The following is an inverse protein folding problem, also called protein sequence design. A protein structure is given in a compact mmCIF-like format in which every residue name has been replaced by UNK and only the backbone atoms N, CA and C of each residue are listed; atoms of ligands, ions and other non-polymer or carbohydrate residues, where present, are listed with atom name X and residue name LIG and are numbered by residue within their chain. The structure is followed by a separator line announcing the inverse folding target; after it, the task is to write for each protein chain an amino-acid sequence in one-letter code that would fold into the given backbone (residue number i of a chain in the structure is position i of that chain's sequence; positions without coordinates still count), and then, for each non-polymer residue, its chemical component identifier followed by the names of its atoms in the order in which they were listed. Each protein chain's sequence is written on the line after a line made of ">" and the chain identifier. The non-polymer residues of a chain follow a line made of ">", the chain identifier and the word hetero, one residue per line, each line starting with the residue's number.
data_IF_399396798402
#
_entry.id   IF_399396798402
#
_cell.length_a   1.000
_cell.length_b   1.000
_cell.length_c   1.000
_cell.angle_alpha   90.00
_cell.angle_beta   90.00
_cell.angle_gamma   90.00
#
_symmetry.space_group_name_H-M   'P 1'
#
loop_
_entity.id
_entity.type
_entity.pdbx_description
1 polymer ?
2 non-polymer ?
3 water ?
#
# COMPACT_ATOMS: atom_id res chain seq x y z
N UNK A 1 18.23 -5.78 -5.25
CA UNK A 1 17.35 -6.58 -6.14
C UNK A 1 16.72 -5.74 -7.23
N UNK A 2 17.56 -5.13 -8.06
CA UNK A 2 17.10 -4.28 -9.15
C UNK A 2 16.84 -5.09 -10.41
N UNK A 3 16.39 -6.33 -10.24
CA UNK A 3 16.10 -7.21 -11.36
C UNK A 3 14.73 -6.88 -11.94
N UNK A 4 14.60 -6.98 -13.26
CA UNK A 4 13.33 -6.71 -13.91
C UNK A 4 12.33 -7.77 -13.48
N UNK A 5 12.82 -8.99 -13.32
CA UNK A 5 11.99 -10.11 -12.91
C UNK A 5 11.32 -9.86 -11.56
N UNK A 6 12.07 -9.32 -10.61
CA UNK A 6 11.51 -9.04 -9.30
C UNK A 6 10.46 -7.94 -9.38
N UNK A 7 10.68 -6.96 -10.25
CA UNK A 7 9.70 -5.89 -10.39
C UNK A 7 8.41 -6.41 -11.01
N UNK A 8 8.51 -7.43 -11.85
CA UNK A 8 7.32 -8.02 -12.45
C UNK A 8 6.53 -8.68 -11.32
N UNK A 9 7.24 -9.32 -10.40
CA UNK A 9 6.57 -9.96 -9.27
C UNK A 9 5.84 -8.90 -8.46
N UNK A 10 6.50 -7.76 -8.26
CA UNK A 10 5.91 -6.67 -7.50
C UNK A 10 4.67 -6.15 -8.21
N UNK A 11 4.74 -6.03 -9.54
CA UNK A 11 3.58 -5.54 -10.28
C UNK A 11 2.41 -6.52 -10.17
N UNK A 12 2.73 -7.81 -10.09
CA UNK A 12 1.70 -8.83 -9.97
C UNK A 12 0.97 -8.65 -8.64
N UNK A 13 1.74 -8.43 -7.58
CA UNK A 13 1.17 -8.21 -6.25
C UNK A 13 0.28 -6.98 -6.29
N UNK A 14 0.78 -5.91 -6.90
CA UNK A 14 0.04 -4.65 -7.01
C UNK A 14 -1.30 -4.92 -7.68
N UNK A 15 -1.27 -5.66 -8.79
CA UNK A 15 -2.48 -6.00 -9.51
C UNK A 15 -3.46 -6.76 -8.62
N UNK A 16 -2.95 -7.71 -7.84
CA UNK A 16 -3.81 -8.48 -6.95
C UNK A 16 -4.44 -7.61 -5.87
N UNK A 17 -3.63 -6.74 -5.26
CA UNK A 17 -4.15 -5.88 -4.20
C UNK A 17 -5.28 -4.99 -4.71
N UNK A 18 -5.24 -4.64 -5.99
CA UNK A 18 -6.26 -3.79 -6.61
C UNK A 18 -7.41 -4.57 -7.26
N UNK A 19 -7.34 -5.90 -7.18
CA UNK A 19 -8.35 -6.76 -7.79
C UNK A 19 -9.63 -6.94 -6.96
N UNK A 20 -10.69 -7.38 -7.63
CA UNK A 20 -11.98 -7.58 -6.98
C UNK A 20 -11.90 -8.56 -5.82
N UNK A 21 -10.99 -9.53 -5.91
CA UNK A 21 -10.85 -10.53 -4.86
C UNK A 21 -10.65 -9.94 -3.47
N UNK A 22 -9.96 -8.80 -3.39
CA UNK A 22 -9.68 -8.17 -2.11
C UNK A 22 -10.38 -6.83 -1.91
N UNK A 23 -11.28 -6.47 -2.82
CA UNK A 23 -11.98 -5.19 -2.75
C UNK A 23 -12.71 -4.89 -1.45
N UNK A 24 -13.21 -5.92 -0.78
CA UNK A 24 -13.95 -5.71 0.47
C UNK A 24 -13.14 -5.00 1.55
N UNK A 25 -11.82 -5.20 1.56
CA UNK A 25 -10.97 -4.58 2.56
C UNK A 25 -9.84 -3.72 1.99
N UNK A 26 -9.66 -3.75 0.67
CA UNK A 26 -8.60 -2.96 0.05
C UNK A 26 -9.03 -1.56 -0.35
N UNK A 27 -10.33 -1.35 -0.52
CA UNK A 27 -10.82 -0.06 -0.98
C UNK A 27 -10.36 1.20 -0.24
N UNK A 28 -10.13 1.12 1.09
CA UNK A 28 -9.69 2.35 1.77
C UNK A 28 -8.30 2.81 1.30
N UNK A 29 -7.57 1.91 0.66
CA UNK A 29 -6.22 2.21 0.21
C UNK A 29 -6.07 2.45 -1.29
N UNK A 30 -7.20 2.53 -1.99
CA UNK A 30 -7.19 2.75 -3.44
C UNK A 30 -6.70 4.12 -3.87
N UNK A 31 -7.07 5.15 -3.11
CA UNK A 31 -6.69 6.52 -3.44
C UNK A 31 -6.09 7.28 -2.26
N UNK A 32 -5.43 8.41 -2.53
CA UNK A 32 -4.84 9.19 -1.44
C UNK A 32 -5.92 9.57 -0.43
N UNK A 33 -5.55 9.58 0.85
CA UNK A 33 -6.50 9.96 1.88
C UNK A 33 -6.87 11.42 1.66
N UNK A 34 -8.16 11.69 1.54
CA UNK A 34 -8.62 13.06 1.35
C UNK A 34 -8.99 13.53 2.76
N UNK A 35 -7.98 14.01 3.48
CA UNK A 35 -8.16 14.46 4.86
C UNK A 35 -9.29 15.46 5.05
N UNK A 36 -9.30 16.52 4.25
CA UNK A 36 -10.33 17.54 4.36
C UNK A 36 -11.74 16.98 4.18
N UNK A 37 -11.93 16.20 3.13
CA UNK A 37 -13.23 15.61 2.85
C UNK A 37 -13.71 14.73 4.00
N UNK A 38 -12.78 14.07 4.67
CA UNK A 38 -13.11 13.18 5.78
C UNK A 38 -13.12 13.87 7.14
N UNK A 39 -12.76 15.15 7.17
CA UNK A 39 -12.75 15.89 8.42
C UNK A 39 -11.57 15.55 9.31
N UNK A 40 -10.54 14.94 8.72
CA UNK A 40 -9.34 14.56 9.47
C UNK A 40 -8.31 15.68 9.33
N UNK A 41 -8.61 16.81 9.96
CA UNK A 41 -7.77 17.99 9.88
C UNK A 41 -6.38 17.92 10.51
N UNK A 42 -6.09 16.81 11.18
CA UNK A 42 -4.78 16.62 11.81
C UNK A 42 -3.99 15.55 11.06
N UNK A 43 -4.58 15.01 9.99
CA UNK A 43 -3.92 13.94 9.23
C UNK A 43 -2.53 14.28 8.72
N UNK A 44 -2.38 15.42 8.06
CA UNK A 44 -1.09 15.78 7.51
C UNK A 44 -0.09 16.32 8.53
N UNK A 45 -0.53 16.44 9.78
CA UNK A 45 0.37 16.89 10.85
C UNK A 45 0.98 15.63 11.44
N UNK A 46 0.24 14.54 11.35
CA UNK A 46 0.66 13.25 11.89
C UNK A 46 1.34 12.36 10.86
N UNK A 47 0.82 12.35 9.63
CA UNK A 47 1.39 11.54 8.55
C UNK A 47 2.22 12.45 7.64
N UNK A 48 3.54 12.32 7.75
CA UNK A 48 4.47 13.12 6.97
C UNK A 48 4.62 12.67 5.52
N UNK A 49 4.46 11.37 5.29
CA UNK A 49 4.60 10.81 3.95
C UNK A 49 3.42 9.95 3.54
N UNK A 50 2.37 10.57 2.99
CA UNK A 50 1.18 9.83 2.56
C UNK A 50 1.51 8.86 1.44
N UNK A 51 0.79 7.75 1.39
CA UNK A 51 0.99 6.75 0.35
C UNK A 51 -0.29 5.93 0.19
N UNK A 52 -0.57 5.52 -1.04
CA UNK A 52 -1.75 4.73 -1.34
C UNK A 52 -1.46 3.92 -2.59
N UNK A 53 -2.33 2.96 -2.90
CA UNK A 53 -2.12 2.10 -4.05
C UNK A 53 -2.12 2.80 -5.42
N UNK A 54 -2.90 3.87 -5.58
CA UNK A 54 -2.91 4.56 -6.88
C UNK A 54 -1.57 5.24 -7.11
N UNK A 55 -0.92 5.67 -6.03
CA UNK A 55 0.38 6.33 -6.14
C UNK A 55 1.45 5.28 -6.45
N UNK A 56 1.32 4.12 -5.82
CA UNK A 56 2.25 3.02 -6.05
C UNK A 56 2.12 2.59 -7.52
N UNK A 57 0.88 2.53 -8.00
CA UNK A 57 0.64 2.13 -9.38
C UNK A 57 1.27 3.13 -10.35
N UNK A 58 1.09 4.42 -10.07
CA UNK A 58 1.67 5.46 -10.92
C UNK A 58 3.19 5.36 -10.94
N UNK A 59 3.79 5.15 -9.77
CA UNK A 59 5.24 5.04 -9.68
C UNK A 59 5.75 3.81 -10.42
N UNK A 60 4.98 2.73 -10.39
CA UNK A 60 5.37 1.50 -11.08
C UNK A 60 5.30 1.72 -12.59
N UNK A 61 4.22 2.33 -13.06
CA UNK A 61 4.04 2.59 -14.49
C UNK A 61 5.11 3.54 -15.03
N UNK A 62 5.51 4.51 -14.21
CA UNK A 62 6.52 5.49 -14.60
C UNK A 62 7.94 4.97 -14.38
N UNK A 63 8.05 3.70 -13.97
CA UNK A 63 9.34 3.07 -13.70
C UNK A 63 10.14 3.84 -12.65
N UNK A 64 9.43 4.33 -11.63
CA UNK A 64 10.06 5.08 -10.56
C UNK A 64 10.81 4.12 -9.64
N UNK A 65 10.22 2.96 -9.37
CA UNK A 65 10.87 1.97 -8.51
C UNK A 65 12.02 1.30 -9.27
N UNK A 66 13.20 1.29 -8.67
CA UNK A 66 14.34 0.67 -9.32
C UNK A 66 14.53 -0.78 -8.88
N UNK A 67 13.93 -1.14 -7.75
CA UNK A 67 14.04 -2.51 -7.26
C UNK A 67 12.84 -2.87 -6.39
N UNK A 68 12.73 -4.14 -6.04
CA UNK A 68 11.62 -4.62 -5.21
C UNK A 68 11.55 -3.96 -3.84
N UNK A 69 12.71 -3.73 -3.22
CA UNK A 69 12.76 -3.11 -1.89
C UNK A 69 12.07 -1.75 -1.85
N UNK A 70 12.29 -0.95 -2.89
CA UNK A 70 11.68 0.38 -2.98
C UNK A 70 10.16 0.26 -2.98
N UNK A 71 9.67 -0.64 -3.83
CA UNK A 71 8.24 -0.90 -3.96
C UNK A 71 7.66 -1.34 -2.62
N UNK A 72 8.30 -2.33 -2.00
CA UNK A 72 7.84 -2.85 -0.72
C UNK A 72 7.78 -1.77 0.35
N UNK A 73 8.76 -0.87 0.34
CA UNK A 73 8.80 0.22 1.31
C UNK A 73 7.57 1.12 1.21
N UNK A 74 7.12 1.40 -0.01
CA UNK A 74 5.94 2.25 -0.20
C UNK A 74 4.67 1.52 0.25
N UNK A 75 4.56 0.24 -0.08
CA UNK A 75 3.38 -0.51 0.32
C UNK A 75 3.31 -0.56 1.85
N UNK A 76 4.44 -0.82 2.50
CA UNK A 76 4.46 -0.88 3.95
C UNK A 76 4.25 0.49 4.59
N UNK A 77 4.70 1.54 3.91
CA UNK A 77 4.52 2.90 4.42
C UNK A 77 3.02 3.18 4.49
N UNK A 78 2.31 2.75 3.45
CA UNK A 78 0.87 2.93 3.36
C UNK A 78 0.18 2.29 4.57
N UNK A 79 0.57 1.06 4.91
CA UNK A 79 -0.02 0.38 6.05
C UNK A 79 0.40 1.04 7.35
N UNK A 80 1.68 1.40 7.45
CA UNK A 80 2.18 2.04 8.66
C UNK A 80 1.43 3.34 8.94
N UNK A 81 1.14 4.11 7.89
CA UNK A 81 0.42 5.37 8.07
C UNK A 81 -0.94 5.10 8.70
N UNK A 82 -1.57 4.00 8.28
CA UNK A 82 -2.87 3.62 8.81
C UNK A 82 -2.77 3.26 10.29
N UNK A 83 -1.75 2.49 10.66
CA UNK A 83 -1.55 2.08 12.05
C UNK A 83 -1.15 3.25 12.94
N UNK A 84 -0.48 4.24 12.36
CA UNK A 84 -0.03 5.40 13.11
C UNK A 84 -1.16 6.37 13.40
N UNK A 85 -1.99 6.65 12.40
CA UNK A 85 -3.08 7.60 12.57
C UNK A 85 -4.32 7.10 13.30
N UNK A 86 -4.73 5.88 12.98
CA UNK A 86 -5.94 5.29 13.55
C UNK A 86 -5.80 4.46 14.82
N UNK A 87 -6.83 4.48 15.68
CA UNK A 87 -6.81 3.70 16.92
C UNK A 87 -6.78 2.23 16.50
N UNK A 88 -6.13 1.37 17.30
CA UNK A 88 -6.02 -0.07 17.02
C UNK A 88 -7.33 -0.80 16.79
N UNK A 89 -8.43 -0.25 17.30
CA UNK A 89 -9.74 -0.89 17.17
C UNK A 89 -10.58 -0.38 16.01
N UNK A 90 -10.05 0.56 15.23
CA UNK A 90 -10.79 1.11 14.10
C UNK A 90 -10.94 0.07 13.00
N UNK A 91 -12.09 0.06 12.33
CA UNK A 91 -12.33 -0.90 11.26
C UNK A 91 -11.30 -0.81 10.14
N UNK A 92 -10.82 0.40 9.87
CA UNK A 92 -9.83 0.57 8.80
C UNK A 92 -8.53 -0.16 9.11
N UNK A 93 -8.20 -0.25 10.40
CA UNK A 93 -6.98 -0.94 10.81
C UNK A 93 -7.14 -2.44 10.58
N UNK A 94 -8.35 -2.95 10.81
CA UNK A 94 -8.63 -4.37 10.60
C UNK A 94 -8.45 -4.71 9.12
N UNK A 95 -8.91 -3.80 8.26
CA UNK A 95 -8.80 -3.98 6.82
C UNK A 95 -7.34 -3.90 6.38
N UNK A 96 -6.58 -3.01 7.00
CA UNK A 96 -5.17 -2.85 6.67
C UNK A 96 -4.40 -4.13 7.00
N UNK A 97 -4.68 -4.71 8.17
CA UNK A 97 -4.00 -5.93 8.58
C UNK A 97 -4.27 -7.08 7.61
N UNK A 98 -5.51 -7.19 7.15
CA UNK A 98 -5.88 -8.23 6.21
C UNK A 98 -5.20 -8.04 4.86
N UNK A 99 -5.20 -6.81 4.36
CA UNK A 99 -4.55 -6.55 3.07
C UNK A 99 -3.04 -6.71 3.20
N UNK A 100 -2.49 -6.34 4.36
CA UNK A 100 -1.05 -6.47 4.54
C UNK A 100 -0.64 -7.94 4.59
N UNK A 101 -1.52 -8.79 5.13
CA UNK A 101 -1.23 -10.21 5.20
C UNK A 101 -1.14 -10.72 3.77
N UNK A 102 -2.07 -10.28 2.92
CA UNK A 102 -2.07 -10.67 1.52
C UNK A 102 -0.74 -10.27 0.89
N UNK A 103 -0.33 -9.03 1.15
CA UNK A 103 0.92 -8.52 0.60
C UNK A 103 2.18 -9.24 1.09
N UNK A 104 2.32 -9.36 2.41
CA UNK A 104 3.50 -10.00 2.98
C UNK A 104 3.69 -11.44 2.52
N UNK A 105 2.62 -12.23 2.51
CA UNK A 105 2.77 -13.61 2.09
C UNK A 105 3.15 -13.78 0.62
N UNK A 106 2.62 -12.93 -0.26
CA UNK A 106 2.98 -13.06 -1.66
C UNK A 106 4.34 -12.41 -1.93
N UNK A 107 4.68 -11.36 -1.19
CA UNK A 107 5.97 -10.71 -1.37
C UNK A 107 7.08 -11.68 -0.95
N UNK A 108 6.75 -12.57 -0.02
CA UNK A 108 7.69 -13.56 0.48
C UNK A 108 8.01 -14.61 -0.58
N UNK A 109 7.13 -14.72 -1.58
CA UNK A 109 7.31 -15.69 -2.66
C UNK A 109 8.11 -15.07 -3.81
N UNK A 110 8.78 -13.97 -3.51
CA UNK A 110 9.60 -13.24 -4.47
C UNK A 110 10.67 -14.13 -5.09
N UNK A 111 10.65 -14.30 -6.42
CA UNK A 111 11.67 -15.14 -7.05
C UNK A 111 13.06 -14.57 -6.77
N UNK A 112 14.01 -15.44 -6.45
CA UNK A 112 15.38 -15.02 -6.16
C UNK A 112 16.28 -16.22 -5.96
X LIG B 1 -8.41 5.84 4.58
X LIG B 1 -8.61 6.35 6.00
X LIG B 1 -7.23 6.56 6.60
X LIG B 1 -6.50 5.27 6.69
X LIG B 1 -6.32 4.68 5.32
X LIG B 1 -7.69 4.50 4.62
X LIG B 1 -5.12 5.39 7.27
X LIG B 1 -4.12 6.14 6.39
X LIG B 1 -2.87 6.43 7.02
X LIG B 1 -9.73 5.62 3.89
X LIG B 1 -10.12 6.90 3.12
X LIG B 1 -11.71 6.67 2.30
X LIG B 1 -11.99 7.90 1.61
X LIG B 1 -12.69 6.39 3.36
X LIG B 1 -11.52 5.56 1.39
#
# INVERSE_FOLDING_TARGET
>A
GSHMEQLKHCNGILKELLSKKHAAYAWPFYKPVDASALGLHDYHDIIKHPMDLSTVKRKMENRDYRDAQEFAADVRLMFSNCYKYNPPDHDVVAMARKLQDVFEFRYAKMPD
>B hetero
1 EPE N1 C2 C3 N4 C5 C6 C7 C8 O8 C9 C10 S O1S O2S O3S
#
